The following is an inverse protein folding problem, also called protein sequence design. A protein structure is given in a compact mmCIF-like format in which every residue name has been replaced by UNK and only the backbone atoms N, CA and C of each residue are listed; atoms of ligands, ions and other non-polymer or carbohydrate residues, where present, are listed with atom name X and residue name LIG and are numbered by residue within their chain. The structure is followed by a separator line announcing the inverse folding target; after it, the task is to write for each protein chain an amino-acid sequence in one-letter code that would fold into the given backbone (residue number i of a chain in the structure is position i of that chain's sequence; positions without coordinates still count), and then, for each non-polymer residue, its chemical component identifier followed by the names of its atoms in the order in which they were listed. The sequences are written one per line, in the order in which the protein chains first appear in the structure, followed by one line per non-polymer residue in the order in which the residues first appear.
data_IF_311257645748
#
_entry.id   IF_311257645748
#
_cell.length_a   1.000
_cell.length_b   1.000
_cell.length_c   1.000
_cell.angle_alpha   90.00
_cell.angle_beta   90.00
_cell.angle_gamma   90.00
#
_symmetry.space_group_name_H-M   'P 1'
#
loop_
_entity.id
_entity.type
_entity.pdbx_description
1 polymer ?
#
# COMPACT_ATOMS: atom_id res chain seq x y z
N UNK A 1 -38.43 2.26 -16.27
CA UNK A 1 -37.38 2.98 -17.45
C UNK A 1 -37.80 4.55 -17.14
N UNK A 2 -36.71 4.86 -16.91
CA UNK A 2 -36.38 6.23 -16.46
C UNK A 2 -35.37 6.44 -17.99
N UNK A 3 -35.66 6.87 -18.76
CA UNK A 3 -35.39 7.04 -20.73
C UNK A 3 -33.78 8.04 -20.07
N UNK A 4 -32.98 7.13 -20.69
CA UNK A 4 -31.45 7.91 -20.38
C UNK A 4 -31.72 8.79 -21.81
N UNK A 5 -31.75 9.79 -22.15
CA UNK A 5 -31.80 10.61 -23.28
C UNK A 5 -29.98 10.28 -23.88
N UNK A 6 -29.94 10.48 -24.98
CA UNK A 6 -28.60 10.11 -25.63
C UNK A 6 -27.59 10.91 -25.41
N UNK A 7 -26.69 10.72 -24.86
CA UNK A 7 -25.20 11.27 -24.26
C UNK A 7 -24.73 12.39 -25.39
N UNK A 8 -24.46 13.27 -25.15
CA UNK A 8 -23.56 15.00 -26.12
C UNK A 8 -22.53 14.45 -26.58
N UNK A 9 -21.91 13.79 -26.02
CA UNK A 9 -20.70 13.16 -25.89
C UNK A 9 -19.94 11.85 -25.58
N UNK A 10 -19.25 11.20 -26.39
CA UNK A 10 -18.64 9.93 -26.27
C UNK A 10 -17.50 10.65 -26.49
N UNK A 11 -16.04 10.16 -24.95
CA UNK A 11 -14.74 10.50 -25.35
C UNK A 11 -14.13 8.89 -25.44
N UNK A 12 -13.10 8.15 -26.21
CA UNK A 12 -12.45 7.25 -25.90
C UNK A 12 -11.65 7.02 -24.66
N UNK A 13 -11.24 6.35 -23.14
CA UNK A 13 -10.38 6.46 -22.45
C UNK A 13 -9.14 5.35 -22.85
N UNK A 14 -8.25 5.76 -23.73
CA UNK A 14 -7.13 5.30 -24.20
C UNK A 14 -6.06 3.83 -23.18
N UNK A 15 -6.26 4.14 -21.94
CA UNK A 15 -6.13 3.65 -20.60
C UNK A 15 -6.39 1.91 -20.33
N UNK A 16 -7.13 1.67 -21.23
CA UNK A 16 -7.67 -0.14 -20.68
C UNK A 16 -7.24 -0.60 -22.06
N UNK A 17 -6.05 -1.87 -21.92
CA UNK A 17 -5.89 -2.46 -22.95
C UNK A 17 -6.39 -3.68 -22.71
N UNK A 18 -7.36 -4.12 -21.85
CA UNK A 18 -8.64 -5.17 -22.05
C UNK A 18 -9.99 -4.84 -22.26
N UNK A 19 -10.60 -4.24 -21.70
CA UNK A 19 -12.36 -3.73 -22.05
C UNK A 19 -12.65 -2.38 -22.73
N UNK A 20 -13.04 -1.98 -23.66
CA UNK A 20 -12.67 -0.49 -23.94
C UNK A 20 -13.71 0.57 -23.29
N UNK A 21 -13.15 1.47 -23.06
CA UNK A 21 -13.82 2.62 -21.91
C UNK A 21 -14.22 3.88 -22.51
N UNK A 22 -15.17 4.29 -22.10
CA UNK A 22 -15.79 5.57 -22.84
C UNK A 22 -15.91 6.34 -21.61
N UNK A 23 -16.11 8.13 -21.88
CA UNK A 23 -16.75 8.79 -20.60
C UNK A 23 -18.03 9.04 -21.57
N UNK A 24 -19.22 9.00 -20.86
CA UNK A 24 -20.56 9.60 -21.22
C UNK A 24 -20.73 11.08 -20.89
N UNK A 25 -20.80 11.82 -21.21
CA UNK A 25 -21.81 13.05 -20.70
C UNK A 25 -23.20 13.22 -20.61
N UNK A 26 -23.35 13.35 -19.47
CA UNK A 26 -25.25 14.35 -20.02
C UNK A 26 -25.45 15.43 -18.92
N UNK A 27 -25.78 16.41 -19.13
CA UNK A 27 -25.20 17.85 -18.94
C UNK A 27 -24.27 17.98 -17.90
N UNK A 28 -24.29 18.20 -16.86
CA UNK A 28 -22.77 18.54 -15.97
C UNK A 28 -22.24 17.43 -15.57
N UNK A 29 -23.01 15.58 -15.61
CA UNK A 29 -22.71 14.35 -14.97
C UNK A 29 -22.25 13.79 -16.15
N UNK A 30 -20.74 13.22 -15.58
CA UNK A 30 -19.98 12.24 -16.61
C UNK A 30 -20.13 10.68 -16.15
N UNK A 31 -20.25 9.95 -16.96
CA UNK A 31 -20.08 8.43 -16.37
C UNK A 31 -19.45 7.93 -17.30
N UNK A 32 -18.77 6.86 -16.51
CA UNK A 32 -17.97 5.72 -17.39
C UNK A 32 -19.07 4.47 -18.11
N UNK A 33 -18.81 3.96 -19.38
CA UNK A 33 -18.84 3.09 -19.98
C UNK A 33 -18.11 1.89 -20.29
N UNK A 34 -18.17 0.91 -19.64
CA UNK A 34 -17.14 -0.59 -20.13
C UNK A 34 -17.90 -1.06 -20.97
N UNK A 35 -17.05 -1.65 -22.04
CA UNK A 35 -18.07 -3.01 -22.90
C UNK A 35 -16.92 -3.95 -23.23
N UNK A 36 -17.40 -5.15 -23.95
CA UNK A 36 -16.86 -6.30 -24.32
C UNK A 36 -15.91 -5.75 -25.43
N UNK A 37 -14.74 -6.14 -25.35
CA UNK A 37 -13.78 -5.61 -26.98
C UNK A 37 -14.97 -6.33 -28.26
N UNK A 38 -14.81 -6.18 -29.79
CA UNK A 38 -15.10 -6.83 -30.82
C UNK A 38 -14.67 -8.01 -31.25
N UNK A 39 -15.06 -8.92 -32.07
CA UNK A 39 -14.44 -9.93 -32.03
C UNK A 39 -14.74 -11.51 -31.41
N UNK A 40 -14.08 -12.77 -31.98
CA UNK A 40 -13.97 -13.64 -30.79
C UNK A 40 -13.51 -13.60 -29.68
N UNK A 41 -14.32 -13.96 -28.32
CA UNK A 41 -13.08 -13.97 -27.15
C UNK A 41 -13.21 -14.74 -26.44
N UNK A 42 -11.33 -15.04 -26.48
CA UNK A 42 -11.16 -16.55 -25.54
C UNK A 42 -12.23 -16.84 -24.21
N UNK A 43 -12.27 -17.75 -24.02
CA UNK A 43 -14.07 -18.23 -22.73
C UNK A 43 -13.06 -17.66 -21.67
N UNK A 44 -13.95 -17.14 -21.03
CA UNK A 44 -13.88 -16.79 -19.54
C UNK A 44 -12.96 -15.03 -19.16
N UNK A 45 -12.27 -14.56 -20.75
CA UNK A 45 -12.20 -13.30 -20.53
C UNK A 45 -13.12 -12.22 -21.00
N UNK A 46 -12.69 -10.70 -20.28
CA UNK A 46 -13.82 -9.78 -20.97
C UNK A 46 -15.07 -10.14 -20.08
N UNK A 47 -15.38 -10.66 -18.77
CA UNK A 47 -16.77 -11.09 -18.09
C UNK A 47 -17.13 -9.56 -17.47
N UNK A 48 -17.42 -8.72 -18.49
CA UNK A 48 -17.95 -7.33 -17.47
C UNK A 48 -18.83 -7.16 -16.90
N UNK A 49 -19.92 -8.51 -16.81
CA UNK A 49 -20.89 -9.18 -15.83
C UNK A 49 -20.69 -9.45 -14.62
N UNK A 50 -19.28 -9.77 -14.55
CA UNK A 50 -18.81 -10.18 -13.19
C UNK A 50 -18.55 -8.95 -12.63
N UNK A 51 -17.56 -8.27 -13.40
CA UNK A 51 -16.86 -7.06 -12.68
C UNK A 51 -18.11 -5.85 -12.53
N UNK A 52 -19.09 -5.87 -13.24
CA UNK A 52 -20.52 -5.06 -12.48
C UNK A 52 -20.91 -5.46 -11.69
N UNK A 53 -20.98 -7.11 -11.37
CA UNK A 53 -21.88 -7.83 -9.77
C UNK A 53 -20.91 -7.54 -8.75
N UNK A 54 -19.71 -7.52 -8.77
CA UNK A 54 -18.40 -7.53 -7.44
C UNK A 54 -18.55 -6.00 -7.33
N UNK A 55 -18.67 -5.04 -8.20
CA UNK A 55 -18.65 -3.59 -7.97
C UNK A 55 -20.10 -3.51 -7.68
N UNK A 56 -21.35 -3.79 -7.69
CA UNK A 56 -22.47 -3.42 -7.16
C UNK A 56 -22.46 -3.91 -5.90
N UNK A 57 -22.26 -5.65 -5.69
CA UNK A 57 -21.90 -5.98 -4.28
C UNK A 57 -20.88 -5.24 -3.14
N UNK A 58 -19.71 -4.29 -3.90
CA UNK A 58 -19.28 -3.80 -2.47
C UNK A 58 -19.43 -2.50 -2.47
N UNK A 59 -20.50 -2.00 -3.34
CA UNK A 59 -21.13 -0.49 -3.33
C UNK A 59 -22.07 -0.32 -1.99
N UNK A 60 -22.78 -1.75 -2.25
CA UNK A 60 -23.97 -1.98 -1.16
C UNK A 60 -23.68 -2.34 0.39
N UNK A 61 -22.56 -2.04 0.28
CA UNK A 61 -21.87 -2.23 1.85
C UNK A 61 -21.25 -0.87 2.13
N UNK A 62 -21.02 -0.30 1.13
CA UNK A 62 -19.69 1.07 1.53
C UNK A 62 -18.53 1.12 1.26
N UNK A 63 -18.22 -0.26 0.40
CA UNK A 63 -16.69 -0.21 0.06
C UNK A 63 -16.47 0.48 -0.82
N UNK A 64 -15.64 1.77 -1.09
CA UNK A 64 -15.19 2.50 -2.06
C UNK A 64 -14.77 2.01 -3.26
N UNK A 65 -15.68 2.12 -4.57
CA UNK A 65 -15.88 1.85 -5.41
C UNK A 65 -16.61 2.45 -6.30
N UNK A 66 -16.64 2.85 -7.61
CA UNK A 66 -17.58 3.81 -8.85
C UNK A 66 -18.89 3.03 -7.99
N UNK A 67 -20.02 3.81 -7.69
CA UNK A 67 -21.68 3.68 -8.20
C UNK A 67 -21.78 2.79 -9.62
N UNK A 68 -22.15 1.75 -9.68
CA UNK A 68 -22.80 0.63 -10.67
C UNK A 68 -24.17 1.46 -10.47
N UNK A 69 -24.30 1.74 -12.68
CA UNK A 69 -25.97 2.52 -12.59
C UNK A 69 -26.42 1.66 -12.98
N UNK A 70 -25.65 1.15 -14.52
CA UNK A 70 -27.02 -0.13 -14.81
C UNK A 70 -25.95 -1.34 -15.72
N UNK A 71 -26.14 -2.47 -15.86
CA UNK A 71 -25.75 -3.30 -17.13
C UNK A 71 -26.85 -3.55 -17.60
N UNK A 72 -26.28 -3.80 -19.14
CA UNK A 72 -26.96 -4.02 -20.25
C UNK A 72 -26.00 -5.16 -21.13
N UNK A 73 -27.05 -6.48 -21.38
CA UNK A 73 -27.10 -7.76 -21.81
C UNK A 73 -27.40 -7.56 -22.85
N UNK A 74 -28.46 -6.56 -23.46
CA UNK A 74 -28.97 -6.74 -24.64
C UNK A 74 -28.52 -5.78 -25.66
N UNK A 75 -27.63 -7.11 -26.56
CA UNK A 75 -26.48 -6.43 -28.07
C UNK A 75 -26.69 -5.60 -28.89
N UNK A 76 -28.41 -5.53 -29.13
CA UNK A 76 -28.90 -4.63 -30.37
C UNK A 76 -28.68 -3.34 -29.65
N UNK A 77 -28.34 -2.96 -28.67
CA UNK A 77 -28.08 -1.16 -28.11
C UNK A 77 -27.34 -0.51 -28.75
N UNK A 78 -25.61 -1.72 -28.61
CA UNK A 78 -24.43 -0.78 -28.89
C UNK A 78 -23.68 -2.02 -29.73
N UNK A 79 -23.94 -3.07 -30.09
CA UNK A 79 -23.62 -4.43 -30.74
C UNK A 79 -22.93 -5.22 -29.50
N UNK A 80 -22.51 -4.89 -28.70
CA UNK A 80 -21.85 -6.28 -27.29
C UNK A 80 -22.98 -5.22 -25.98
N UNK A 81 -22.55 -6.52 -25.06
CA UNK A 81 -23.09 -5.83 -23.24
C UNK A 81 -21.88 -4.79 -23.01
N UNK A 82 -22.69 -4.08 -21.73
CA UNK A 82 -21.93 -3.17 -21.27
C UNK A 82 -22.41 -2.69 -19.96
N UNK A 83 -21.82 -2.26 -19.28
CA UNK A 83 -22.11 -1.43 -18.17
C UNK A 83 -21.80 0.19 -17.99
N UNK A 84 -22.51 0.78 -17.34
CA UNK A 84 -22.49 2.37 -17.05
C UNK A 84 -21.93 2.42 -15.38
N UNK A 85 -21.28 3.06 -15.29
CA UNK A 85 -20.94 3.79 -13.66
C UNK A 85 -20.71 4.77 -13.50
N UNK A 86 -20.41 5.69 -12.17
CA UNK A 86 -19.95 6.98 -11.86
C UNK A 86 -18.91 7.19 -12.26
N UNK A 87 -18.57 8.47 -12.78
CA UNK A 87 -16.80 8.38 -13.12
C UNK A 87 -16.63 9.39 -11.88
N UNK A 88 -15.90 8.87 -10.84
CA UNK A 88 -15.20 9.07 -9.70
C UNK A 88 -14.03 10.24 -9.89
N UNK A 89 -14.26 11.74 -9.63
CA UNK A 89 -13.10 12.84 -10.09
C UNK A 89 -11.94 12.42 -8.92
N UNK A 90 -10.91 12.49 -9.29
CA UNK A 90 -9.60 11.85 -8.36
C UNK A 90 -8.57 12.03 -8.39
N UNK A 91 -7.44 11.74 -7.89
CA UNK A 91 -6.07 11.63 -8.50
C UNK A 91 -6.01 10.37 -8.26
N UNK A 92 -5.12 9.80 -9.71
CA UNK A 92 -4.52 8.35 -9.84
C UNK A 92 -2.86 8.69 -10.10
N UNK A 93 -2.57 7.81 -8.89
CA UNK A 93 -0.66 7.84 -9.15
C UNK A 93 0.08 6.73 -10.12
N UNK A 94 0.73 6.59 -11.36
CA UNK A 94 0.74 5.68 -12.11
C UNK A 94 2.40 6.18 -11.73
N UNK A 95 2.81 6.57 -11.15
CA UNK A 95 4.51 6.86 -10.89
C UNK A 95 4.08 6.52 -9.47
N UNK A 96 4.97 5.43 -8.55
CA UNK A 96 5.00 4.89 -7.81
C UNK A 96 5.71 5.48 -6.65
N UNK A 97 6.69 6.21 -7.34
CA UNK A 97 7.41 7.30 -6.34
C UNK A 97 6.71 8.58 -5.85
N UNK A 98 5.23 8.85 -6.60
CA UNK A 98 4.26 10.26 -6.30
C UNK A 98 4.68 10.73 -6.44
N UNK A 99 5.51 11.36 -7.37
CA UNK A 99 6.26 12.76 -7.31
C UNK A 99 5.28 14.11 -7.62
N UNK A 100 5.80 15.49 -6.82
CA UNK A 100 5.30 16.10 -6.22
C UNK A 100 4.34 16.05 -4.82
N UNK A 101 4.49 14.90 -4.02
CA UNK A 101 3.69 15.41 -3.27
C UNK A 101 5.01 15.37 -1.95
N UNK A 102 4.40 15.87 -0.64
CA UNK A 102 5.73 15.78 0.36
C UNK A 102 5.78 14.27 1.03
N UNK A 103 6.94 14.26 1.71
CA UNK A 103 7.67 12.15 2.62
C UNK A 103 6.02 12.35 3.03
N UNK A 104 5.13 12.94 3.88
CA UNK A 104 4.21 12.95 4.75
C UNK A 104 2.97 12.24 3.53
N UNK A 105 2.75 13.12 2.78
CA UNK A 105 1.70 12.68 1.89
C UNK A 105 1.83 11.27 1.02
N UNK A 106 3.12 11.16 0.86
CA UNK A 106 3.58 10.28 0.33
C UNK A 106 2.87 8.50 1.30
N UNK A 107 3.63 8.86 2.51
CA UNK A 107 3.52 7.76 3.26
C UNK A 107 2.01 8.01 3.78
N UNK A 108 1.14 8.87 3.68
CA UNK A 108 -0.33 8.38 3.93
C UNK A 108 -0.72 7.93 2.52
N UNK A 109 -0.83 8.46 1.66
CA UNK A 109 -1.28 7.43 0.34
C UNK A 109 -0.44 5.86 0.39
N UNK A 110 -0.04 5.59 1.11
CA UNK A 110 0.65 4.21 0.67
C UNK A 110 -0.16 3.29 2.17
N UNK A 111 -0.37 4.10 3.21
CA UNK A 111 -1.01 3.59 4.08
C UNK A 111 -2.72 3.69 3.91
N UNK A 112 -3.29 4.30 3.33
CA UNK A 112 -4.58 4.69 3.07
C UNK A 112 -4.73 3.49 2.04
N UNK A 113 -3.77 3.20 1.38
CA UNK A 113 -3.62 2.21 0.27
C UNK A 113 -4.29 0.79 0.89
N UNK A 114 -2.87 0.58 1.76
CA UNK A 114 -3.03 -0.45 2.50
C UNK A 114 -4.48 -1.06 3.76
N UNK A 115 -4.78 0.20 4.35
CA UNK A 115 -5.88 0.34 4.86
C UNK A 115 -7.30 -0.33 4.27
N UNK A 116 -7.39 0.49 2.92
CA UNK A 116 -8.17 -0.32 1.95
C UNK A 116 -8.07 -1.98 1.30
N UNK A 117 -7.13 -1.99 1.53
CA UNK A 117 -7.03 -3.51 1.27
C UNK A 117 -7.03 -4.36 2.55
N UNK A 118 -7.00 -3.90 3.28
CA UNK A 118 -7.48 -4.63 4.53
C UNK A 118 -8.90 -4.95 5.11
N UNK A 119 -9.46 -3.42 4.74
CA UNK A 119 -10.73 -3.25 4.55
C UNK A 119 -11.35 -4.54 3.78
N UNK A 120 -11.00 -4.26 2.51
CA UNK A 120 -11.44 -5.76 1.52
C UNK A 120 -11.38 -6.69 2.45
N UNK A 121 -10.23 -7.27 3.18
CA UNK A 121 -10.43 -8.64 3.75
C UNK A 121 -10.61 -9.02 4.65
N UNK A 122 -11.49 -8.12 5.32
CA UNK A 122 -12.15 -8.22 6.20
C UNK A 122 -14.07 -8.53 5.86
N UNK A 123 -14.56 -8.10 4.88
CA UNK A 123 -15.73 -8.43 4.46
C UNK A 123 -15.92 -10.08 4.21
N UNK A 124 -17.23 -10.09 4.54
CA UNK A 124 -17.90 -11.50 4.32
C UNK A 124 -17.99 -11.76 3.14
N UNK A 125 -17.69 -12.89 2.15
CA UNK A 125 -18.49 -13.29 1.49
C UNK A 125 -19.34 -13.36 1.09
N UNK A 126 -20.43 -14.30 2.31
CA UNK A 126 -21.71 -14.24 2.26
C UNK A 126 -22.36 -13.08 2.46
N UNK A 127 -22.37 -12.13 2.89
CA UNK A 127 -22.97 -10.87 3.30
C UNK A 127 -22.65 -10.14 1.62
N UNK A 128 -21.24 -10.39 0.84
CA UNK A 128 -21.69 -10.04 -0.38
C UNK A 128 -22.13 -10.38 -1.68
N UNK A 129 -23.03 -11.62 -1.01
CA UNK A 129 -23.76 -12.54 -2.34
C UNK A 129 -23.14 -12.64 -3.68
N UNK A 130 -21.99 -13.09 -3.15
CA UNK A 130 -20.75 -13.40 -3.89
C UNK A 130 -20.96 -15.05 -3.97
N UNK A 131 -21.81 -15.79 -4.05
CA UNK A 131 -22.02 -17.23 -4.01
C UNK A 131 -21.66 -17.87 -5.48
N UNK A 132 -20.86 -18.03 -5.53
CA UNK A 132 -20.53 -19.20 -7.58
C UNK A 132 -19.54 -17.80 -7.98
N UNK A 133 -19.26 -16.47 -7.10
CA UNK A 133 -18.34 -15.94 -7.74
C UNK A 133 -16.76 -16.07 -8.27
N UNK A 134 -16.25 -17.26 -7.44
CA UNK A 134 -15.50 -17.99 -7.71
C UNK A 134 -14.71 -19.47 -6.58
N UNK A 135 -13.96 -20.18 -6.51
CA UNK A 135 -13.22 -21.55 -6.40
C UNK A 135 -12.51 -20.75 -5.66
N UNK A 136 -12.74 -20.35 -3.77
CA UNK A 136 -11.64 -20.20 -3.27
C UNK A 136 -10.32 -21.11 -3.11
N UNK A 137 -10.87 -22.75 -2.26
CA UNK A 137 -10.53 -23.24 -1.83
C UNK A 137 -9.24 -24.48 -2.40
N UNK A 138 -7.67 -24.15 -2.15
CA UNK A 138 -6.75 -24.76 -3.42
C UNK A 138 -6.15 -23.53 -4.25
N UNK A 139 -6.42 -22.09 -4.13
CA UNK A 139 -6.67 -21.08 -4.66
C UNK A 139 -4.80 -21.22 -5.38
N UNK A 140 -4.00 -21.15 -4.47
CA UNK A 140 -2.45 -21.18 -4.90
C UNK A 140 -2.45 -21.87 -5.45
N UNK A 141 -2.48 -23.86 -5.04
CA UNK A 141 -2.22 -24.51 -5.93
C UNK A 141 -2.83 -24.44 -7.31
N UNK A 142 -4.06 -24.24 -7.65
CA UNK A 142 -4.36 -23.54 -8.81
C UNK A 142 -3.81 -22.38 -9.94
N UNK A 143 -3.48 -21.21 -8.98
CA UNK A 143 -2.80 -20.40 -9.44
C UNK A 143 -1.18 -20.71 -10.02
N UNK A 144 -0.47 -21.81 -8.81
CA UNK A 144 0.74 -22.55 -9.69
C UNK A 144 0.42 -23.10 -10.45
N UNK A 145 -0.28 -24.03 -10.51
CA UNK A 145 -0.91 -25.39 -12.14
C UNK A 145 -1.21 -24.00 -13.47
N UNK A 146 -2.11 -23.31 -13.48
CA UNK A 146 -2.66 -22.36 -14.27
C UNK A 146 -1.35 -21.37 -14.98
N UNK A 147 -0.81 -20.56 -14.25
CA UNK A 147 0.83 -19.72 -14.64
C UNK A 147 1.62 -20.93 -15.32
N UNK A 148 1.85 -22.07 -14.75
CA UNK A 148 2.86 -22.76 -15.54
C UNK A 148 2.68 -23.29 -16.92
N UNK A 149 1.17 -23.84 -17.05
CA UNK A 149 0.33 -24.21 -18.06
C UNK A 149 0.47 -23.09 -18.99
N UNK A 150 0.18 -22.01 -18.78
CA UNK A 150 0.24 -20.87 -19.83
C UNK A 150 1.96 -20.25 -20.04
N UNK A 151 2.81 -20.05 -18.96
CA UNK A 151 3.93 -19.85 -19.62
C UNK A 151 4.52 -20.94 -20.44
N UNK A 152 4.29 -22.09 -20.21
CA UNK A 152 4.99 -23.73 -21.03
C UNK A 152 4.38 -23.35 -22.28
N UNK A 153 3.08 -22.84 -22.16
CA UNK A 153 2.34 -22.85 -23.97
C UNK A 153 3.12 -21.33 -24.69
N UNK A 154 3.47 -20.62 -23.84
CA UNK A 154 3.98 -19.43 -24.96
C UNK A 154 5.66 -19.64 -24.63
N UNK A 155 6.08 -20.27 -24.09
CA UNK A 155 7.84 -20.47 -23.81
C UNK A 155 8.45 -20.42 -25.54
N UNK A 156 8.98 -19.91 -25.87
CA UNK A 156 9.71 -19.94 -26.63
C UNK A 156 11.84 -20.28 -26.79
N UNK A 157 12.06 -20.03 -25.46
CA UNK A 157 13.46 -20.65 -24.79
C UNK A 157 13.08 -21.31 -23.47
N UNK A 158 13.95 -22.26 -23.51
CA UNK A 158 14.00 -22.61 -21.68
C UNK A 158 14.98 -21.16 -20.96
N UNK A 159 14.03 -21.22 -19.79
CA UNK A 159 14.32 -20.32 -18.71
C UNK A 159 14.23 -21.12 -17.11
N UNK A 160 15.63 -21.49 -16.90
CA UNK A 160 15.55 -22.73 -15.91
C UNK A 160 15.20 -22.05 -14.51
N UNK A 161 14.78 -20.46 -14.41
CA UNK A 161 14.56 -20.03 -13.00
C UNK A 161 12.84 -20.57 -12.77
N UNK A 162 12.36 -20.09 -14.27
CA UNK A 162 10.79 -20.39 -14.21
C UNK A 162 10.61 -21.84 -13.93
N UNK A 163 11.52 -22.73 -14.84
CA UNK A 163 11.71 -24.24 -13.91
C UNK A 163 11.04 -24.48 -12.35
N UNK A 164 12.48 -23.86 -12.07
CA UNK A 164 12.90 -24.20 -10.39
C UNK A 164 11.47 -22.90 -9.78
N UNK A 165 11.10 -22.34 -10.00
CA UNK A 165 10.67 -21.54 -9.25
C UNK A 165 8.91 -22.33 -8.71
N UNK A 166 8.68 -22.78 -10.51
CA UNK A 166 7.25 -23.61 -10.70
C UNK A 166 7.12 -24.48 -9.52
N UNK A 167 8.55 -25.58 -9.84
CA UNK A 167 8.82 -26.53 -9.34
C UNK A 167 8.75 -26.35 -7.27
N UNK A 168 9.24 -25.33 -7.28
CA UNK A 168 9.33 -24.67 -5.80
C UNK A 168 8.17 -24.31 -5.08
N UNK A 169 7.11 -23.13 -5.69
CA UNK A 169 5.78 -23.25 -5.26
C UNK A 169 4.94 -24.42 -5.13
N UNK A 170 4.82 -25.40 -5.78
CA UNK A 170 4.16 -26.51 -6.13
C UNK A 170 4.16 -27.54 -4.87
N UNK A 171 5.77 -27.46 -4.82
CA UNK A 171 6.00 -28.37 -3.27
C UNK A 171 5.80 -27.23 -2.27
N UNK A 172 5.94 -26.23 -1.83
CA UNK A 172 5.89 -25.25 -0.78
C UNK A 172 4.56 -24.51 -0.96
N UNK A 173 3.25 -25.05 -0.88
CA UNK A 173 1.68 -24.64 -0.88
C UNK A 173 1.68 -24.32 0.19
N UNK A 174 0.87 -23.10 0.58
CA UNK A 174 0.60 -23.16 1.92
C UNK A 174 -0.30 -23.71 2.28
N UNK A 175 -0.53 -24.07 4.51
CA UNK A 175 -0.77 -25.06 4.69
C UNK A 175 -2.70 -24.61 4.83
N UNK A 176 -2.86 -23.50 4.67
CA UNK A 176 -4.22 -22.67 4.75
C UNK A 176 -4.56 -22.08 3.56
N UNK A 177 -4.12 -22.80 2.61
CA UNK A 177 -4.70 -22.62 0.81
C UNK A 177 -6.20 -22.59 0.56
N UNK A 178 -6.93 -23.29 1.94
CA UNK A 178 -8.49 -22.29 1.65
C UNK A 178 -9.01 -21.96 2.47
N UNK A 179 -8.07 -20.51 2.87
CA UNK A 179 -8.71 -19.45 3.03
C UNK A 179 -9.13 -18.76 1.94
N UNK A 180 -10.50 -17.97 2.14
CA UNK A 180 -11.23 -17.65 1.25
C UNK A 180 -12.08 -16.42 1.12
N UNK A 181 -11.52 -15.20 0.58
CA UNK A 181 -11.10 -14.23 0.38
C UNK A 181 -12.01 -13.33 -1.06
N UNK A 182 -12.88 -12.27 -0.81
CA UNK A 182 -12.41 -11.63 -2.36
C UNK A 182 -11.11 -11.06 -2.27
N UNK A 183 -11.01 -11.42 -3.95
CA UNK A 183 -9.42 -11.20 -4.22
C UNK A 183 -9.97 -9.76 -5.58
N UNK A 184 -9.05 -9.16 -5.59
CA UNK A 184 -9.15 -7.95 -6.61
C UNK A 184 -8.49 -8.21 -7.89
N UNK A 185 -7.15 -9.14 -7.53
CA UNK A 185 -6.33 -9.81 -8.51
C UNK A 185 -4.96 -8.26 -9.17
N UNK A 186 -5.31 -7.57 -9.26
CA UNK A 186 -4.78 -6.12 -9.91
C UNK A 186 -4.69 -5.39 -8.96
N UNK A 187 -4.47 -5.52 -7.88
CA UNK A 187 -4.34 -4.19 -6.51
C UNK A 187 -3.37 -3.43 -6.76
N UNK A 188 -3.42 -2.31 -7.30
CA UNK A 188 -1.98 -1.37 -7.25
C UNK A 188 -2.32 -0.02 -7.30
N UNK A 189 -1.15 0.65 -7.17
CA UNK A 189 -2.00 2.54 -7.09
C UNK A 189 -2.32 2.95 -8.18
N UNK A 190 -2.47 2.34 -9.74
CA UNK A 190 -2.88 3.31 -10.45
C UNK A 190 -4.65 2.56 -10.70
N UNK A 191 -5.05 1.47 -10.45
CA UNK A 191 -5.81 1.34 -9.90
C UNK A 191 -7.25 1.40 -8.81
N UNK A 192 -6.39 2.93 -8.25
CA UNK A 192 -6.93 3.60 -6.98
C UNK A 192 -7.10 4.81 -7.39
N UNK A 193 -8.29 5.41 -7.37
CA UNK A 193 -8.49 6.50 -6.95
C UNK A 193 -8.64 7.25 -5.61
N UNK A 194 -7.73 8.22 -5.72
CA UNK A 194 -7.62 9.36 -4.14
C UNK A 194 -8.35 10.37 -3.88
N UNK A 195 -8.81 11.08 -2.85
CA UNK A 195 -9.69 12.14 -2.86
C UNK A 195 -8.53 13.43 -3.64
N UNK A 196 -9.35 14.40 -4.34
CA UNK A 196 -8.63 15.36 -5.29
C UNK A 196 -7.41 16.05 -4.12
N UNK A 197 -7.95 16.33 -2.58
CA UNK A 197 -6.80 17.00 -1.79
C UNK A 197 -6.61 15.81 -0.49
N UNK A 198 -7.06 15.26 -0.13
CA UNK A 198 -6.94 14.46 1.00
C UNK A 198 -6.14 13.43 0.43
N UNK A 199 -5.63 12.71 1.49
CA UNK A 199 -4.92 11.51 1.06
C UNK A 199 -5.55 10.21 1.68
N UNK A 200 -7.08 10.20 1.34
CA UNK A 200 -8.04 8.79 1.29
C UNK A 200 -8.65 8.42 -0.07
N UNK A 201 -8.49 7.14 0.05
CA UNK A 201 -9.26 6.07 -1.34
C UNK A 201 -10.90 6.85 -1.23
N UNK A 202 -10.99 6.84 -2.57
CA UNK A 202 -12.11 7.46 -2.78
C UNK A 202 -13.23 6.14 -3.86
N UNK A 203 -11.81 5.35 -4.61
CA UNK A 203 -12.70 4.41 -5.41
C UNK A 203 -11.59 3.48 -5.67
N UNK A 204 -11.81 1.82 -5.83
CA UNK A 204 -10.95 1.00 -6.27
C UNK A 204 -11.58 0.72 -7.41
N UNK A 205 -10.55 0.80 -8.74
CA UNK A 205 -11.15 0.55 -10.06
C UNK A 205 -10.28 -1.13 -10.70
N UNK A 206 -11.08 -1.40 -12.08
CA UNK A 206 -10.65 -2.59 -12.50
C UNK A 206 -10.69 -3.90 -11.79
N UNK A 207 -12.02 -4.18 -11.51
CA UNK A 207 -12.19 -5.54 -10.89
C UNK A 207 -12.46 -6.33 -11.60
N UNK A 208 -12.08 -6.95 -13.26
CA UNK A 208 -11.82 -7.65 -14.17
C UNK A 208 -11.18 -9.15 -13.71
N UNK A 209 -10.15 -8.98 -12.76
CA UNK A 209 -9.48 -9.95 -12.24
C UNK A 209 -9.81 -10.66 -11.12
N UNK A 210 -11.24 -10.02 -10.42
CA UNK A 210 -11.48 -10.20 -9.35
C UNK A 210 -12.37 -11.78 -9.23
N UNK A 211 -11.26 -12.57 -8.02
CA UNK A 211 -12.10 -13.62 -7.72
C UNK A 211 -12.46 -14.18 -5.98
N UNK A 212 -12.83 -15.08 -5.70
CA UNK A 212 -12.59 -15.61 -4.81
C UNK A 212 -11.27 -16.22 -4.57
N UNK A 213 -10.31 -16.02 -3.40
CA UNK A 213 -9.35 -16.76 -3.15
C UNK A 213 -8.00 -16.16 -1.90
N UNK A 214 -6.76 -16.86 -2.13
CA UNK A 214 -6.33 -16.73 -0.66
C UNK A 214 -6.15 -15.08 -0.23
N UNK A 215 -6.29 -14.52 0.81
CA UNK A 215 -6.38 -13.29 1.19
C UNK A 215 -4.88 -12.43 1.42
N UNK A 216 -3.59 -13.01 1.14
CA UNK A 216 -2.59 -12.05 1.03
C UNK A 216 -2.19 -12.64 -0.15
N UNK A 217 -2.54 -12.93 -1.69
CA UNK A 217 -2.57 -12.60 -3.09
C UNK A 217 -2.32 -11.14 -3.35
N UNK A 218 -2.97 -10.25 -2.82
CA UNK A 218 -3.42 -9.06 -3.40
C UNK A 218 -2.22 -8.03 -2.67
N UNK A 219 -1.62 -8.43 -1.39
CA UNK A 219 -0.95 -7.61 -0.20
C UNK A 219 0.55 -7.98 -1.32
N UNK A 220 1.21 -9.54 -1.36
CA UNK A 220 1.79 -9.91 -2.24
C UNK A 220 1.96 -9.10 -3.63
N UNK A 221 1.17 -9.26 -4.40
CA UNK A 221 1.11 -8.37 -5.69
C UNK A 221 1.19 -7.05 -5.90
N UNK A 222 0.76 -6.42 -4.80
CA UNK A 222 0.86 -4.50 -4.55
C UNK A 222 2.58 -4.51 -3.85
N UNK A 223 3.33 -5.36 -3.01
CA UNK A 223 4.37 -5.44 -3.09
C UNK A 223 5.60 -5.50 -3.72
N UNK A 224 4.75 -6.24 -4.78
CA UNK A 224 6.43 -6.21 -5.85
C UNK A 224 7.00 -5.27 -6.09
N UNK A 225 6.83 -3.54 -6.25
CA UNK A 225 7.59 -2.74 -6.50
C UNK A 225 9.11 -2.85 -5.71
N UNK A 226 8.79 -2.99 -4.02
CA UNK A 226 9.92 -3.28 -3.43
C UNK A 226 11.64 -4.12 -3.87
N UNK A 227 10.94 -4.93 -4.19
CA UNK A 227 12.15 -6.42 -4.99
C UNK A 227 11.96 -5.87 -6.10
N UNK A 228 11.58 -5.43 -7.28
CA UNK A 228 11.30 -5.33 -8.27
C UNK A 228 13.11 -5.31 -9.28
N UNK A 229 13.32 -6.23 -10.15
CA UNK A 229 14.61 -5.95 -10.68
C UNK A 229 15.01 -4.54 -11.36
N UNK A 230 16.23 -3.83 -11.20
CA UNK A 230 16.82 -2.77 -11.49
C UNK A 230 16.77 -2.80 -12.66
N UNK A 231 17.27 -3.84 -13.94
CA UNK A 231 17.71 -4.80 -15.14
C UNK A 231 15.83 -4.70 -15.93
N UNK A 232 14.66 -4.19 -15.33
CA UNK A 232 13.58 -4.45 -15.49
C UNK A 232 12.85 -2.50 -15.68
N UNK A 233 13.24 -2.11 -16.63
CA UNK A 233 12.59 -0.82 -16.96
C UNK A 233 11.38 -0.14 -16.81
N UNK A 234 9.91 -1.22 -16.41
CA UNK A 234 8.94 -0.67 -16.16
C UNK A 234 8.53 -0.45 -14.93
N UNK A 235 9.17 -0.34 -13.77
CA UNK A 235 8.99 0.64 -12.76
C UNK A 235 10.05 1.69 -12.19
N UNK A 236 9.51 2.62 -12.17
CA UNK A 236 10.50 3.59 -11.40
C UNK A 236 11.21 3.22 -10.34
N UNK A 237 12.21 2.64 -10.08
CA UNK A 237 13.26 2.40 -8.80
C UNK A 237 13.88 4.01 -8.60
N UNK A 238 13.92 4.56 -9.03
CA UNK A 238 14.92 6.10 -8.81
C UNK A 238 14.51 6.81 -7.78
N UNK A 239 13.78 6.37 -6.49
CA UNK A 239 13.41 7.02 -5.67
C UNK A 239 12.89 6.48 -4.47
N UNK A 240 13.25 5.09 -4.31
CA UNK A 240 13.18 4.49 -2.84
C UNK A 240 14.28 4.85 -2.27
N UNK A 241 14.55 5.60 -1.21
CA UNK A 241 15.18 6.58 -0.31
C UNK A 241 14.66 6.18 1.19
N UNK A 242 15.38 5.86 2.17
CA UNK A 242 15.18 5.90 3.26
C UNK A 242 14.17 7.50 3.91
N UNK A 243 14.43 8.58 2.90
CA UNK A 243 13.73 10.03 3.29
C UNK A 243 12.71 10.29 2.37
N UNK A 244 12.18 9.30 1.11
CA UNK A 244 11.09 9.30 0.36
C UNK A 244 9.93 9.46 0.96
N UNK A 245 9.67 9.42 2.03
CA UNK A 245 8.57 9.07 2.92
C UNK A 245 7.45 8.09 2.30
N UNK A 246 8.04 7.14 1.75
CA UNK A 246 7.56 5.52 1.01
C UNK A 246 7.64 4.77 2.32
N UNK A 247 6.52 4.24 2.89
CA UNK A 247 6.64 3.23 3.73
C UNK A 247 7.31 1.81 3.37
N UNK A 248 8.48 1.42 4.28
CA UNK A 248 8.92 0.44 4.28
C UNK A 248 7.95 -1.26 4.08
N UNK A 249 8.30 -1.72 3.27
CA UNK A 249 7.20 -3.30 3.16
C UNK A 249 7.09 -3.31 4.35
N UNK A 250 7.45 -4.06 5.37
CA UNK A 250 7.49 -4.39 6.67
C UNK A 250 6.65 -3.30 7.49
N UNK A 251 6.82 -1.91 7.50
CA UNK A 251 5.35 -0.90 7.80
C UNK A 251 4.58 -0.98 7.29
N UNK A 252 4.31 -1.51 5.72
CA UNK A 252 2.75 -1.31 5.32
C UNK A 252 2.38 -2.83 5.62
N UNK A 253 2.85 -4.05 5.99
CA UNK A 253 2.46 -5.40 6.42
C UNK A 253 2.40 -5.15 7.73
N UNK A 254 3.10 -4.40 8.53
CA UNK A 254 2.45 -3.79 10.28
C UNK A 254 0.67 -3.25 9.99
N UNK A 255 1.09 -2.26 9.33
CA UNK A 255 -0.25 -1.42 9.19
C UNK A 255 -1.45 -2.50 8.48
N UNK A 256 -1.18 -3.48 8.10
CA UNK A 256 -2.08 -4.41 7.26
C UNK A 256 -2.51 -5.72 8.53
N UNK A 257 -2.02 -5.88 9.04
CA UNK A 257 -2.00 -6.87 10.19
C UNK A 257 -2.94 -6.66 11.28
N UNK A 258 -2.29 -5.21 11.75
CA UNK A 258 -3.06 -3.92 12.98
C UNK A 258 -4.58 -4.31 12.32
N UNK A 259 -4.78 -3.63 11.05
CA UNK A 259 -6.28 -3.54 11.00
C UNK A 259 -6.79 -4.37 10.35
N UNK A 260 -6.37 -5.59 10.19
CA UNK A 260 -6.84 -7.05 10.11
C UNK A 260 -7.01 -7.90 11.86
N UNK A 261 -6.37 -7.24 12.41
CA UNK A 261 -6.44 -7.87 13.76
C UNK A 261 -5.73 -9.12 13.89
N UNK A 262 -4.55 -9.08 13.27
CA UNK A 262 -3.93 -10.61 12.93
C UNK A 262 -2.43 -10.28 14.02
N UNK A 263 -2.06 -11.53 14.44
CA UNK A 263 -0.56 -10.71 14.82
C UNK A 263 0.22 -10.46 13.37
N UNK A 264 1.60 -10.38 13.79
CA UNK A 264 2.45 -9.92 12.88
C UNK A 264 3.03 -10.93 12.09
N UNK A 265 2.84 -12.09 11.96
CA UNK A 265 3.61 -12.81 11.29
C UNK A 265 2.91 -13.19 9.81
N UNK A 266 2.84 -12.77 8.88
CA UNK A 266 2.18 -13.57 8.00
C UNK A 266 2.99 -14.62 7.26
N UNK A 267 2.20 -15.77 7.40
CA UNK A 267 2.58 -17.44 7.05
C UNK A 267 2.56 -17.39 5.81
N UNK A 268 4.18 -18.03 5.46
CA UNK A 268 4.49 -18.32 4.06
C UNK A 268 4.66 -17.05 2.99
N UNK A 269 4.62 -15.87 3.78
CA UNK A 269 4.80 -14.57 3.02
C UNK A 269 5.87 -14.95 1.92
N UNK A 270 7.13 -15.48 2.09
CA UNK A 270 7.97 -15.74 0.67
C UNK A 270 7.02 -16.59 -0.38
N UNK A 271 6.28 -17.54 0.07
CA UNK A 271 5.68 -17.81 -1.18
C UNK A 271 4.45 -17.12 -2.00
N UNK A 272 4.13 -15.98 -1.37
CA UNK A 272 2.84 -15.09 -2.27
C UNK A 272 3.88 -14.19 -2.92
N UNK A 273 4.81 -13.47 -2.68
CA UNK A 273 5.97 -13.46 -3.26
C UNK A 273 6.50 -13.47 -4.45
N UNK A 274 6.64 -14.74 -3.95
CA UNK A 274 7.37 -16.13 -5.39
C UNK A 274 6.03 -16.42 -6.33
N UNK A 275 5.12 -16.33 -5.63
CA UNK A 275 3.72 -16.69 -6.87
C UNK A 275 3.56 -15.13 -7.60
N UNK A 276 3.65 -13.85 -7.09
CA UNK A 276 3.54 -13.22 -7.45
C UNK A 276 4.63 -12.72 -8.49
N UNK A 277 5.43 -12.31 -8.29
CA UNK A 277 6.70 -12.65 -9.26
C UNK A 277 6.70 -13.73 -10.33
N UNK A 278 6.47 -15.14 -10.20
CA UNK A 278 5.90 -16.12 -11.06
C UNK A 278 4.76 -15.65 -12.27
N UNK A 279 3.55 -15.23 -11.51
CA UNK A 279 2.36 -14.66 -12.45
C UNK A 279 3.18 -13.16 -13.35
N UNK A 280 4.05 -12.90 -12.75
CA UNK A 280 3.92 -11.65 -14.03
C UNK A 280 5.32 -11.98 -14.96
N UNK A 281 5.98 -12.73 -14.40
CA UNK A 281 7.45 -13.50 -15.41
C UNK A 281 6.09 -14.84 -16.34
N UNK A 282 5.13 -15.03 -16.44
CA UNK A 282 4.28 -15.34 -17.12
C UNK A 282 3.25 -14.74 -18.18
N UNK A 283 2.96 -13.60 -17.31
CA UNK A 283 2.28 -12.36 -18.50
C UNK A 283 3.29 -11.73 -19.29
N UNK A 284 4.46 -11.87 -18.91
CA UNK A 284 5.46 -11.16 -19.59
C UNK A 284 5.97 -11.85 -21.01
N UNK A 285 5.47 -13.04 -20.51
CA UNK A 285 5.87 -14.37 -21.52
C UNK A 285 4.57 -14.37 -22.31
N UNK A 286 3.75 -14.29 -22.05
CA UNK A 286 2.47 -14.29 -23.24
C UNK A 286 2.46 -12.93 -23.55
N UNK A 287 2.93 -12.14 -23.42
CA UNK A 287 2.93 -10.93 -24.24
C UNK A 287 4.22 -11.01 -24.70
N UNK A 288 5.20 -11.43 -24.71
CA UNK A 288 5.78 -11.23 -26.00
C UNK A 288 5.92 -12.56 -27.28
N UNK A 289 5.01 -13.72 -26.74
CA UNK A 289 4.56 -14.78 -27.77
C UNK A 289 3.43 -14.08 -28.10
N UNK A 290 2.81 -13.30 -28.11
CA UNK A 290 1.92 -12.81 -29.15
C UNK A 290 2.54 -11.70 -30.39
N UNK A 291 3.61 -10.69 -29.36
CA UNK A 291 4.30 -10.11 -29.99
C UNK A 291 5.04 -11.07 -31.78
N UNK A 292 5.53 -11.96 -30.98
CA UNK A 292 6.21 -13.20 -31.92
C UNK A 292 5.13 -13.85 -32.84
N UNK A 293 3.82 -13.71 -32.84
CA UNK A 293 2.83 -14.18 -33.76
C UNK A 293 1.85 -13.05 -34.25
N UNK A 294 2.69 -11.89 -34.42
CA UNK A 294 2.02 -10.47 -35.25
C UNK A 294 0.32 -9.93 -34.74
N UNK A 295 0.52 -10.56 -32.77
CA UNK A 295 -1.07 -10.43 -32.55
C UNK A 295 -0.84 -9.72 -31.60
N UNK A 296 0.14 -8.40 -31.79
CA UNK A 296 0.10 -7.58 -30.61
C UNK A 296 0.24 -6.37 -31.54
N UNK A 297 -0.30 -5.19 -30.19
CA UNK A 297 -0.31 -3.93 -31.35
C UNK A 297 0.93 -2.67 -31.04
N UNK A 298 1.76 -3.22 -30.10
CA UNK A 298 2.39 -2.45 -28.73
C UNK A 298 3.39 -2.65 -29.98
N UNK A 299 4.26 -1.37 -30.23
CA UNK A 299 5.48 -1.59 -31.10
C UNK A 299 6.68 -1.91 -29.54
N UNK A 300 6.25 -1.91 -28.42
CA UNK A 300 7.50 -2.48 -27.23
C UNK A 300 7.28 -3.61 -26.46
N UNK A 301 6.12 -4.25 -27.42
CA UNK A 301 5.89 -5.51 -26.71
C UNK A 301 7.50 -6.59 -26.70
N UNK A 302 8.42 -6.10 -27.88
CA UNK A 302 10.05 -7.14 -27.86
C UNK A 302 10.37 -7.01 -26.39
N UNK A 303 10.32 -5.98 -25.51
CA UNK A 303 11.22 -5.77 -24.55
C UNK A 303 10.48 -6.82 -23.49
N UNK A 304 9.61 -7.32 -23.70
CA UNK A 304 9.17 -8.36 -22.58
C UNK A 304 9.64 -9.53 -22.68
N UNK A 305 10.54 -9.60 -23.74
CA UNK A 305 11.48 -11.11 -23.66
C UNK A 305 12.22 -10.76 -22.64
N UNK A 306 13.03 -9.45 -22.84
CA UNK A 306 14.22 -9.41 -21.75
C UNK A 306 13.79 -9.05 -20.18
N UNK A 307 12.36 -9.37 -19.62
CA UNK A 307 12.23 -9.24 -18.47
C UNK A 307 11.77 -10.61 -17.60
N UNK A 308 11.63 -11.55 -18.09
CA UNK A 308 10.69 -13.18 -18.11
C UNK A 308 11.89 -13.46 -17.44
N UNK A 309 13.01 -13.62 -17.71
CA UNK A 309 13.97 -14.00 -16.48
C UNK A 309 14.37 -13.26 -15.20
N UNK A 310 14.81 -12.27 -15.29
CA UNK A 310 15.06 -11.20 -14.16
C UNK A 310 13.97 -11.02 -13.27
N UNK A 311 12.74 -11.38 -13.42
CA UNK A 311 11.13 -11.51 -12.54
C UNK A 311 11.40 -13.02 -12.38
N UNK A 312 11.91 -14.13 -12.58
CA UNK A 312 11.85 -15.46 -12.24
C UNK A 312 12.89 -15.67 -11.50
N UNK A 313 13.95 -15.20 -11.24
CA UNK A 313 15.33 -15.00 -10.92
C UNK A 313 14.85 -14.52 -9.69
N UNK A 314 14.61 -12.96 -9.30
CA UNK A 314 13.45 -12.30 -8.50
C UNK A 314 12.71 -13.47 -7.28
N UNK A 315 11.78 -13.83 -8.09
CA UNK A 315 10.97 -14.86 -7.62
C UNK A 315 11.64 -16.24 -7.06
N UNK A 316 13.02 -16.39 -7.14
CA UNK A 316 12.94 -17.44 -7.06
C UNK A 316 14.46 -17.15 -5.64
N UNK A 317 14.56 -16.03 -5.99
CA UNK A 317 15.81 -15.55 -4.10
C UNK A 317 14.81 -15.27 -3.55
N UNK A 318 13.92 -14.97 -3.96
CA UNK A 318 12.53 -14.41 -2.62
C UNK A 318 12.14 -15.51 -1.89
N UNK A 319 11.50 -16.67 -2.59
CA UNK A 319 11.33 -18.00 -2.11
C UNK A 319 12.30 -18.70 -1.14
N UNK A 320 13.61 -17.97 -1.04
CA UNK A 320 14.80 -18.37 -0.05
C UNK A 320 14.87 -18.10 0.71
N UNK A 321 14.26 -16.56 0.66
CA UNK A 321 14.13 -15.51 1.94
C UNK A 321 13.56 -15.68 2.96
N UNK A 322 14.30 -15.91 4.25
CA UNK A 322 13.30 -15.70 5.50
C UNK A 322 12.63 -14.61 6.00
N UNK A 323 11.64 -13.89 5.76
CA UNK A 323 11.36 -12.33 6.30
C UNK A 323 10.99 -12.74 7.65
N UNK A 324 11.85 -11.66 8.69
CA UNK A 324 12.01 -11.81 9.86
C UNK A 324 10.67 -10.90 10.40
N UNK A 325 9.41 -11.22 10.07
CA UNK A 325 8.37 -9.98 10.47
C UNK A 325 8.60 -9.95 12.19
N UNK A 326 10.06 -9.69 12.66
CA UNK A 326 9.61 -8.61 13.81
C UNK A 326 9.15 -7.32 13.98
N UNK A 327 7.80 -7.66 13.74
CA UNK A 327 7.09 -6.31 14.01
C UNK A 327 7.80 -5.56 14.86
N UNK A 328 8.23 -4.23 15.21
CA UNK A 328 8.37 -3.56 16.24
C UNK A 328 6.99 -3.98 17.29
N UNK A 329 7.24 -4.54 18.55
CA UNK A 329 6.11 -4.78 19.44
C UNK A 329 5.35 -4.34 19.37
N UNK A 330 4.08 -4.07 19.04
CA UNK A 330 2.95 -3.26 19.30
C UNK A 330 3.07 -3.34 20.41
N UNK A 331 2.98 -2.36 21.66
CA UNK A 331 2.50 -2.15 23.12
C UNK A 331 0.72 -2.14 23.03
N UNK A 332 0.34 -3.31 23.87
CA UNK A 332 -1.00 -3.66 23.52
C UNK A 332 -1.96 -2.11 24.34
N UNK A 333 -1.17 -0.98 24.10
CA UNK A 333 -1.85 0.16 24.55
C UNK A 333 -2.59 0.83 23.21
N UNK A 334 -2.73 0.55 22.23
CA UNK A 334 -3.31 0.98 21.05
C UNK A 334 -2.82 2.25 20.27
N UNK A 335 -1.78 2.36 20.60
CA UNK A 335 -1.29 3.80 20.01
C UNK A 335 -1.01 3.67 18.50
N UNK A 336 -1.68 4.86 18.29
CA UNK A 336 -1.42 4.68 16.65
C UNK A 336 -0.55 5.07 15.80
N UNK A 337 0.82 5.33 16.27
CA UNK A 337 2.05 5.62 15.83
C UNK A 337 2.84 4.33 16.46
N UNK A 338 3.57 4.29 14.61
CA UNK A 338 4.80 3.58 15.28
C UNK A 338 6.15 4.08 15.07
N UNK A 339 7.20 4.01 16.42
CA UNK A 339 8.43 4.66 16.78
C UNK A 339 9.17 3.75 15.66
N UNK A 340 10.42 4.61 14.88
CA UNK A 340 11.43 3.70 14.53
C UNK A 340 12.35 3.26 15.42
N UNK A 341 13.36 2.16 15.43
CA UNK A 341 14.36 1.64 15.91
C UNK A 341 14.93 2.86 16.73
N UNK A 342 15.14 3.97 15.97
CA UNK A 342 16.21 4.86 16.51
C UNK A 342 15.49 5.42 17.56
N UNK A 343 14.18 5.56 17.47
CA UNK A 343 13.24 6.70 18.11
C UNK A 343 12.73 6.23 19.40
N UNK A 344 12.85 4.40 19.56
CA UNK A 344 12.80 3.77 20.70
C UNK A 344 13.86 3.84 21.81
N UNK A 345 15.38 3.60 20.79
CA UNK A 345 16.61 3.70 21.05
C UNK A 345 16.61 4.95 22.20
N UNK A 346 16.19 6.24 21.48
CA UNK A 346 16.25 7.30 22.26
C UNK A 346 15.39 7.42 23.33
N UNK A 347 13.98 7.18 23.00
CA UNK A 347 13.12 7.21 24.08
C UNK A 347 13.30 6.51 25.68
N UNK A 348 14.23 5.33 25.59
CA UNK A 348 14.84 4.31 26.54
C UNK A 348 15.39 5.47 26.80
N UNK A 349 16.71 6.01 26.23
CA UNK A 349 17.38 6.92 27.13
C UNK A 349 16.87 8.24 27.53
N UNK A 350 15.84 8.85 26.91
CA UNK A 350 15.06 9.91 27.45
C UNK A 350 14.37 9.73 28.95
N UNK A 351 13.97 8.32 29.14
CA UNK A 351 12.98 7.79 30.13
C UNK A 351 14.40 7.58 31.46
N UNK A 352 15.27 7.00 30.97
CA UNK A 352 16.19 7.08 31.94
C UNK A 352 16.96 8.16 32.43
N UNK A 353 17.17 9.08 31.47
CA UNK A 353 17.31 10.01 31.84
C UNK A 353 16.37 11.22 32.70
N UNK A 354 15.34 11.27 32.62
CA UNK A 354 14.03 11.94 33.20
C UNK A 354 13.89 11.11 34.58
N UNK A 355 14.52 9.98 34.57
CA UNK A 355 14.11 8.82 35.94
C UNK A 355 15.99 9.66 36.80
N UNK A 356 16.42 9.57 36.08
CA UNK A 356 17.76 9.68 36.96
C UNK A 356 17.85 10.88 37.23
N UNK A 357 18.16 12.09 36.79
CA UNK A 357 18.44 13.45 36.55
C UNK A 357 17.14 14.63 36.93
N UNK A 358 16.25 14.34 36.07
CA UNK A 358 14.94 15.73 36.11
C UNK A 358 14.19 15.52 37.08
N UNK A 359 13.65 14.10 37.49
CA UNK A 359 12.61 14.37 38.44
C UNK A 359 13.38 14.23 40.03
N UNK A 360 14.24 13.50 40.20
CA UNK A 360 15.34 13.91 41.65
C UNK A 360 15.66 15.64 41.86
N UNK A 361 15.76 16.36 40.61
CA UNK A 361 15.85 18.19 40.61
C UNK A 361 14.58 18.74 40.58
N UNK A 362 13.70 18.12 40.70
CA UNK A 362 12.01 18.69 40.48
C UNK A 362 11.89 19.50 41.78
N UNK A 363 11.85 18.72 42.97
CA UNK A 363 12.30 19.89 44.53
C UNK A 363 12.75 20.93 44.26
N UNK A 364 13.85 20.90 44.10
CA UNK A 364 15.35 22.03 44.10
C UNK A 364 14.94 22.94 43.07
N UNK A 365 14.01 23.20 41.94
CA UNK A 365 13.99 23.90 41.00
C UNK A 365 12.35 24.51 41.34
N UNK A 366 11.83 23.65 41.91
CA UNK A 366 10.04 24.34 42.42
C UNK A 366 10.59 25.29 43.94
N UNK A 367 11.35 24.75 44.77
CA UNK A 367 11.45 25.79 46.08
C UNK A 367 12.62 27.07 45.34
N UNK A 368 13.36 27.08 44.19
CA UNK A 368 13.79 28.07 43.71
C UNK A 368 12.81 28.96 43.15
N UNK A 369 11.81 28.48 42.41
CA UNK A 369 10.67 29.41 41.91
C UNK A 369 10.08 30.21 42.40
N UNK A 370 9.42 29.15 44.18
CA UNK A 370 8.55 29.72 45.12
C UNK A 370 9.56 30.68 46.28
N UNK A 371 10.65 30.38 46.15
CA UNK A 371 11.41 31.46 46.89
C UNK A 371 11.80 32.75 46.30
N UNK A 372 11.49 32.71 44.88
CA UNK A 372 11.98 33.75 43.92
C UNK A 372 10.58 34.45 43.69
N UNK A 373 9.19 34.30 43.72
CA UNK A 373 8.00 34.49 43.18
C UNK A 373 8.15 36.15 43.75
N UNK A 374 8.41 36.42 44.51
CA UNK A 374 8.76 38.08 44.69
C UNK A 374 9.62 38.89 44.64
N UNK A 375 10.62 38.28 43.97
CA UNK A 375 12.41 39.15 43.98
C UNK A 375 11.92 39.37 42.69
N UNK A 376 12.66 40.29 41.59
CA UNK A 376 13.47 41.38 41.13
C UNK A 376 13.50 40.09 39.80
N UNK A 377 14.25 38.96 40.16
CA UNK A 377 14.70 38.04 39.24
C UNK A 377 13.71 36.74 39.31
N UNK A 378 12.39 37.24 39.47
CA UNK A 378 11.43 36.24 39.56
C UNK A 378 11.32 34.97 38.58
N UNK A 379 11.89 35.49 36.91
CA UNK A 379 12.48 34.50 36.20
C UNK A 379 13.99 33.76 35.64
N UNK A 380 14.50 34.08 36.48
CA UNK A 380 15.67 33.88 36.90
C UNK A 380 15.31 32.30 36.54
N UNK A 381 16.92 31.17 35.83
CA UNK A 381 16.95 30.14 36.03
C UNK A 381 17.88 29.26 37.30
N UNK A 382 17.04 28.46 37.78
CA UNK A 382 18.08 27.89 38.76
C UNK A 382 19.33 27.11 38.03
N UNK A 383 20.55 26.89 38.79
CA UNK A 383 21.56 26.30 38.08
C UNK A 383 21.65 25.46 37.81
N UNK A 384 20.49 24.06 38.29
CA UNK A 384 20.57 22.93 38.24
C UNK A 384 20.39 22.48 36.66
N UNK A 385 18.97 23.57 36.32
CA UNK A 385 18.50 23.20 34.79
C UNK A 385 20.24 23.66 33.60
N UNK A 386 21.02 24.23 33.99
CA UNK A 386 21.87 24.44 33.21
C UNK A 386 22.87 23.19 33.27
N UNK A 387 23.45 22.74 34.68
CA UNK A 387 24.15 21.69 34.47
C UNK A 387 23.27 20.01 33.30
N UNK A 388 21.92 20.12 34.11
CA UNK A 388 21.08 19.10 32.96
C UNK A 388 21.24 19.46 31.95
N UNK A 389 21.49 20.16 31.34
CA UNK A 389 21.66 20.86 29.96
C UNK A 389 22.93 19.86 29.62
N UNK A 390 24.08 20.94 29.92
CA UNK A 390 25.23 19.91 29.72
C UNK A 390 25.03 18.45 29.42
N UNK A 391 24.35 18.07 30.47
CA UNK A 391 24.47 16.10 30.91
C UNK A 391 23.15 15.93 29.27
N UNK A 392 22.30 16.34 29.21
CA UNK A 392 21.43 15.56 28.01
C UNK A 392 22.00 16.05 26.80
N UNK A 393 23.34 17.18 26.61
CA UNK A 393 24.08 17.48 25.47
C UNK A 393 25.23 16.43 25.21
N UNK A 394 25.27 16.42 26.35
CA UNK A 394 26.72 14.90 26.39
C UNK A 394 25.93 13.75 26.20
N UNK A 395 25.37 13.38 26.22
CA UNK A 395 24.00 11.95 26.48
C UNK A 395 23.51 11.68 25.17
N UNK A 396 23.93 13.10 23.73
CA UNK A 396 23.40 13.06 22.61
C UNK A 396 21.81 13.41 22.58
N UNK A 397 20.91 13.67 23.42
CA UNK A 397 19.36 13.92 23.89
C UNK A 397 19.28 15.91 23.51
N UNK A 398 19.90 16.33 23.23
CA UNK A 398 19.55 17.65 22.97
C UNK A 398 19.24 17.94 21.60
N UNK A 399 18.47 18.94 21.20
CA UNK A 399 17.68 19.15 19.89
C UNK A 399 16.74 17.89 19.31
N UNK A 400 16.21 17.12 20.24
CA UNK A 400 15.65 15.62 19.85
C UNK A 400 14.36 16.30 18.62
N UNK A 401 13.87 17.64 18.80
CA UNK A 401 12.54 17.59 18.28
C UNK A 401 13.02 18.10 16.50
N UNK A 402 14.02 18.36 16.19
CA UNK A 402 15.14 18.72 14.61
C UNK A 402 15.39 17.12 14.23
N UNK A 403 14.40 17.01 13.14
CA UNK A 403 14.39 15.80 12.55
C UNK A 403 16.24 15.72 11.62
N UNK A 404 16.50 17.09 10.95
CA UNK A 404 17.48 17.04 10.79
C UNK A 404 18.74 17.42 11.37
N UNK A 405 18.78 17.18 12.97
CA UNK A 405 19.56 17.21 13.79
C UNK A 405 19.77 15.69 14.43
N UNK A 406 18.62 15.65 14.63
CA UNK A 406 18.31 14.16 15.77
C UNK A 406 18.06 12.99 14.92
N UNK A 407 17.96 13.28 13.65
CA UNK A 407 17.52 11.66 12.38
C UNK A 407 16.16 10.94 13.01
N UNK A 408 15.44 11.58 14.23
CA UNK A 408 14.13 11.04 14.54
C UNK A 408 12.85 11.71 13.53
N UNK A 409 12.22 11.08 13.56
CA UNK A 409 10.85 11.29 12.87
C UNK A 409 9.99 12.17 13.88
N UNK A 410 9.25 12.42 13.29
CA UNK A 410 7.88 13.40 14.08
C UNK A 410 7.40 12.17 14.92
N UNK A 411 6.73 11.17 14.68
CA UNK A 411 6.19 10.50 15.46
C UNK A 411 6.74 10.04 16.46
N UNK A 412 8.54 9.46 16.13
CA UNK A 412 9.11 9.22 17.02
C UNK A 412 9.53 10.40 18.22
N UNK A 413 9.41 11.62 18.23
CA UNK A 413 9.60 12.87 18.59
C UNK A 413 8.09 13.11 19.55
N UNK A 414 7.15 12.52 18.81
CA UNK A 414 5.63 12.92 19.80
C UNK A 414 5.83 12.27 21.07
N UNK A 415 5.97 10.94 21.25
CA UNK A 415 6.41 10.04 22.20
C UNK A 415 7.27 10.50 23.29
N UNK A 416 8.25 11.32 22.79
CA UNK A 416 9.79 12.14 23.34
C UNK A 416 8.80 12.65 24.30
N UNK A 417 8.18 13.89 23.38
CA UNK A 417 7.33 14.87 24.02
C UNK A 417 6.44 14.85 25.19
N UNK A 418 5.79 13.50 24.77
CA UNK A 418 5.06 13.32 26.26
C UNK A 418 5.85 12.86 27.68
N UNK A 419 7.06 12.15 27.52
CA UNK A 419 7.82 11.65 28.52
C UNK A 419 8.32 12.75 29.09
N UNK A 420 9.19 13.68 28.80
CA UNK A 420 9.41 15.15 28.83
C UNK A 420 8.77 15.90 29.25
N UNK A 421 7.07 16.02 28.92
CA UNK A 421 6.16 16.70 29.35
C UNK A 421 5.60 16.61 30.56
N UNK A 422 6.10 15.13 31.00
CA UNK A 422 5.68 14.61 32.97
C UNK A 422 6.68 15.31 33.88
N UNK A 423 7.48 16.80 33.37
CA UNK A 423 8.15 17.58 34.35
C UNK A 423 8.21 18.99 33.87
N UNK A 424 7.94 19.92 34.31
CA UNK A 424 7.63 21.15 33.56
C UNK A 424 8.80 21.98 32.96
N UNK A 425 9.70 21.64 33.53
CA UNK A 425 11.46 22.16 33.23
C UNK A 425 12.24 21.26 31.85
N UNK A 426 11.85 20.03 32.14
CA UNK A 426 12.29 18.97 30.85
C UNK A 426 12.26 19.52 29.55
N UNK A 427 11.57 20.03 29.09
CA UNK A 427 11.43 20.46 27.64
C UNK A 427 12.65 21.17 27.57
N UNK A 428 12.86 22.49 28.70
CA UNK A 428 14.06 23.66 28.26
C UNK A 428 15.48 22.45 28.85
N UNK A 429 15.44 21.80 29.55
CA UNK A 429 16.82 20.88 29.59
C UNK A 429 17.11 20.03 28.04
N UNK A 430 16.44 19.60 27.04
CA UNK A 430 16.54 19.04 26.55
C UNK A 430 16.66 19.98 24.89
N UNK A 431 15.82 21.13 25.35
CA UNK A 431 15.71 21.85 23.79
C UNK A 431 14.42 21.55 23.51
N UNK A 432 13.75 21.45 23.58
CA UNK A 432 12.49 21.10 23.11
C UNK A 432 11.30 22.01 23.38
N UNK A 433 11.43 23.18 23.89
CA UNK A 433 10.56 23.91 23.31
C UNK A 433 10.31 24.86 22.25
N UNK A 434 9.03 24.84 22.15
CA UNK A 434 8.64 25.68 20.67
C UNK A 434 9.50 26.67 20.33
N UNK A 435 10.11 27.36 19.12
CA UNK A 435 11.37 28.30 19.03
C UNK A 435 10.34 29.66 19.44
N UNK A 436 10.51 30.55 20.64
CA UNK A 436 9.47 31.04 21.46
C UNK A 436 10.67 32.37 20.60
N UNK A 437 11.02 33.36 19.71
CA UNK A 437 11.45 34.61 19.98
C UNK A 437 12.93 34.96 20.90
N UNK A 438 14.18 34.05 20.42
CA UNK A 438 15.23 34.40 20.63
C UNK A 438 15.74 34.49 19.11
N UNK A 439 15.95 35.67 18.02
CA UNK A 439 16.37 36.52 17.33
C UNK A 439 16.86 37.38 18.14
N UNK A 440 18.52 37.20 18.46
CA UNK A 440 19.46 38.07 18.61
C UNK A 440 20.56 37.25 18.68
#
# INVERSE_FOLDING_TARGET
SQHFGRPRHVDHLRAGKSNPTFYLQKGFQTYVLRKKPPGSLLPKAHQIDREFKVQKALFSIGFPVPKPILYCSDTSVIGTEFYVMEHVQGRIFRDLTIPGLSPAERSAIYVATVETLAQLRSLNIQSLQLEGYGIGAGYCKRQVSTWTKQYQAAAHQDIPAMQQLSEWLMKNLPDNDNEENLIHGDFRLDNIVFHPKECRVIAVLDWELSTIGHPLSDLAHFSLFYFWPRTVPMINQGSYSENSGIPSMEELISIYCRCRGINSILPNWNFFLALSYFKMAGIAQGVYSRYLLGNNSSEDSFLFANIVQPLAETGLQLSKRTFSTVLPQIDTTGQLFVQTRKGQEVLIKVKHFMKQHILPAEKEVTEFYVQNENSVDKWGKPLVIDKLKEMAKVEGLWNLFLPAVSGLSHVDYALIAEETGKCFFAPDVFNCQAPGYYIN
#
